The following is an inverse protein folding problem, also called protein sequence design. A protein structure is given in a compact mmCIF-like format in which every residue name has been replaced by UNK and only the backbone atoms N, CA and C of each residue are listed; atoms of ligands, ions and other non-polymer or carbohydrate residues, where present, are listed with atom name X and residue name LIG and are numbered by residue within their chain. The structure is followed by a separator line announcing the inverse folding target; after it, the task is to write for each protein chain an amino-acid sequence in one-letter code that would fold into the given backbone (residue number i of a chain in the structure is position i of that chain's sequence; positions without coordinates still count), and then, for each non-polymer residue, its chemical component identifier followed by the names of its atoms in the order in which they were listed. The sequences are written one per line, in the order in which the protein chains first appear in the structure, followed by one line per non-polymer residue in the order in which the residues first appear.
data_IF_418785292713
#
_entry.id   IF_418785292713
#
_cell.length_a   1.000
_cell.length_b   1.000
_cell.length_c   1.000
_cell.angle_alpha   90.00
_cell.angle_beta   90.00
_cell.angle_gamma   90.00
#
_symmetry.space_group_name_H-M   'P 1'
#
loop_
_entity.id
_entity.type
_entity.pdbx_description
1 polymer ?
#
# COMPACT_ATOMS: atom_id res chain seq x y z
N UNK A 1 41.06 -8.44 5.29
CA UNK A 1 40.23 -8.68 5.68
C UNK A 1 38.80 -8.18 6.23
N UNK A 2 39.61 -6.52 6.45
CA UNK A 2 38.42 -5.51 6.76
C UNK A 2 37.19 -5.60 5.49
N UNK A 3 37.67 -5.74 4.05
CA UNK A 3 37.34 -5.13 3.10
C UNK A 3 36.13 -6.02 2.89
N UNK A 4 36.30 -7.55 3.07
CA UNK A 4 35.38 -8.89 2.38
C UNK A 4 34.59 -8.95 4.05
N UNK A 5 34.54 -8.40 4.95
CA UNK A 5 34.19 -8.23 6.30
C UNK A 5 32.46 -7.22 5.94
N UNK A 6 32.99 -6.09 5.51
CA UNK A 6 31.99 -4.82 5.37
C UNK A 6 30.84 -5.57 4.20
N UNK A 7 31.57 -5.71 3.45
CA UNK A 7 30.83 -6.71 1.77
C UNK A 7 29.59 -7.90 2.72
N UNK A 8 30.54 -9.05 3.34
CA UNK A 8 29.31 -9.86 3.88
C UNK A 8 28.57 -9.22 5.03
N UNK A 9 28.77 -8.22 5.85
CA UNK A 9 27.48 -7.44 6.34
C UNK A 9 26.45 -6.55 5.88
N UNK A 10 27.05 -6.44 4.70
CA UNK A 10 26.03 -5.48 3.31
C UNK A 10 24.80 -6.55 2.87
N UNK A 11 25.82 -7.89 2.94
CA UNK A 11 24.74 -8.65 1.94
C UNK A 11 23.94 -9.46 2.90
N UNK A 12 24.34 -9.59 4.31
CA UNK A 12 23.26 -10.19 5.00
C UNK A 12 22.50 -9.16 5.88
N UNK A 13 22.43 -7.52 5.59
CA UNK A 13 21.50 -6.65 6.04
C UNK A 13 19.99 -6.65 5.21
N UNK A 14 20.52 -7.12 3.78
CA UNK A 14 19.50 -6.86 2.17
C UNK A 14 18.61 -8.07 2.30
N UNK A 15 19.16 -9.15 3.10
CA UNK A 15 18.30 -10.45 3.00
C UNK A 15 17.31 -9.97 4.12
N UNK A 16 17.33 -9.76 4.68
CA UNK A 16 16.43 -8.94 5.94
C UNK A 16 15.22 -8.71 5.53
N UNK A 17 15.54 -7.78 4.62
CA UNK A 17 14.08 -7.02 4.23
C UNK A 17 13.08 -7.56 3.15
N UNK A 18 13.31 -8.87 2.98
CA UNK A 18 12.30 -9.59 1.82
C UNK A 18 11.28 -10.27 2.94
N UNK A 19 10.34 -10.03 4.12
CA UNK A 19 8.95 -10.85 4.52
C UNK A 19 8.42 -10.20 4.39
N UNK A 20 7.89 -10.02 3.22
CA UNK A 20 6.23 -9.94 2.80
C UNK A 20 5.32 -10.84 2.97
N UNK A 21 4.82 -11.06 4.18
CA UNK A 21 3.76 -12.32 4.42
C UNK A 21 2.37 -12.44 2.93
N UNK A 22 2.94 -12.95 2.20
CA UNK A 22 1.36 -12.97 1.38
C UNK A 22 0.28 -13.72 1.90
N UNK A 23 -0.56 -13.28 2.45
CA UNK A 23 -1.84 -13.97 3.42
C UNK A 23 -3.19 -13.51 2.59
N UNK A 24 -4.16 -14.65 2.73
CA UNK A 24 -5.50 -14.25 2.35
C UNK A 24 -6.17 -13.85 3.40
N UNK A 25 -6.87 -12.95 3.20
CA UNK A 25 -7.65 -11.85 4.05
C UNK A 25 -9.27 -11.96 3.87
N UNK A 26 -9.75 -12.69 5.03
CA UNK A 26 -11.41 -12.97 4.71
C UNK A 26 -12.12 -11.34 5.52
N UNK A 27 -12.95 -10.66 4.69
CA UNK A 27 -13.49 -9.77 4.96
C UNK A 27 -14.89 -9.77 4.97
N UNK A 28 -16.05 -9.53 5.79
CA UNK A 28 -17.36 -9.63 5.76
C UNK A 28 -18.10 -8.68 5.72
N UNK A 29 -18.82 -8.39 4.49
CA UNK A 29 -19.76 -6.71 4.55
C UNK A 29 -20.97 -7.31 4.26
N UNK A 30 -21.58 -6.46 5.07
CA UNK A 30 -23.10 -5.94 4.98
C UNK A 30 -23.22 -5.63 3.48
N UNK A 31 -24.19 -6.00 2.47
CA UNK A 31 -24.28 -5.45 1.59
C UNK A 31 -26.10 -5.49 1.30
N UNK A 32 -27.01 -4.15 0.71
CA UNK A 32 -28.50 -4.53 -0.02
C UNK A 32 -28.17 -4.16 -1.40
N UNK A 33 -29.62 -4.79 -1.79
CA UNK A 33 -29.54 -4.39 -3.53
C UNK A 33 -30.89 -4.26 -3.84
N UNK A 34 -31.76 -3.88 -4.16
CA UNK A 34 -32.88 -3.47 -5.28
C UNK A 34 -32.96 -3.31 -6.19
N UNK A 35 -34.05 -3.97 -6.47
CA UNK A 35 -34.30 -4.44 -8.01
C UNK A 35 -35.70 -4.39 -8.40
N UNK A 36 -36.17 -4.61 -9.69
CA UNK A 36 -37.42 -4.86 -10.23
C UNK A 36 -38.44 -6.65 -9.99
N UNK A 37 -37.02 -7.20 -10.08
CA UNK A 37 -36.89 -8.59 -10.07
C UNK A 37 -35.98 -9.19 -8.65
N UNK A 38 -36.57 -10.52 -7.68
CA UNK A 38 -35.63 -10.27 -6.87
C UNK A 38 -34.31 -10.91 -7.76
N UNK A 39 -33.88 -11.26 -9.12
CA UNK A 39 -32.65 -11.74 -9.03
C UNK A 39 -32.01 -10.24 -9.09
N UNK A 40 -32.53 -9.22 -9.93
CA UNK A 40 -32.01 -7.96 -10.10
C UNK A 40 -31.57 -7.55 -8.91
N UNK A 41 -32.15 -7.66 -7.31
CA UNK A 41 -32.01 -7.21 -5.83
C UNK A 41 -30.90 -7.87 -5.62
N UNK A 42 -30.80 -9.55 -5.48
CA UNK A 42 -29.46 -10.29 -5.27
C UNK A 42 -28.44 -9.57 -6.30
N UNK A 43 -28.03 -9.69 -7.51
CA UNK A 43 -27.11 -9.07 -8.26
C UNK A 43 -26.38 -7.64 -8.21
N UNK A 44 -28.01 -6.36 -7.49
CA UNK A 44 -27.20 -5.48 -6.74
C UNK A 44 -26.89 -5.56 -5.56
N UNK A 45 -27.41 -6.61 -4.77
CA UNK A 45 -26.47 -6.50 -3.35
C UNK A 45 -25.34 -7.06 -3.48
N UNK A 46 -24.96 -7.88 -4.36
CA UNK A 46 -23.66 -8.79 -4.82
C UNK A 46 -22.46 -7.65 -5.03
N UNK A 47 -22.93 -7.14 -6.24
CA UNK A 47 -22.45 -5.54 -6.68
C UNK A 47 -21.78 -4.72 -5.57
N UNK A 48 -22.52 -4.39 -4.83
CA UNK A 48 -22.11 -3.50 -3.93
C UNK A 48 -21.54 -4.00 -3.08
N UNK A 49 -21.61 -5.27 -2.07
CA UNK A 49 -20.28 -5.78 -1.29
C UNK A 49 -19.11 -5.94 -2.25
N UNK A 50 -18.74 -6.14 -3.25
CA UNK A 50 -18.10 -6.10 -4.18
C UNK A 50 -17.78 -4.74 -4.21
N UNK A 51 -18.31 -3.41 -4.49
CA UNK A 51 -17.61 -2.34 -4.73
C UNK A 51 -16.92 -2.01 -3.00
N UNK A 52 -17.21 -2.71 -1.90
CA UNK A 52 -17.16 -1.79 -0.80
C UNK A 52 -15.50 -2.98 -0.58
N UNK A 53 -15.56 -3.99 -0.89
CA UNK A 53 -14.29 -4.64 -1.04
C UNK A 53 -13.17 -4.52 -1.55
N UNK A 54 -13.56 -3.93 -2.99
CA UNK A 54 -12.86 -3.92 -3.78
C UNK A 54 -12.33 -2.04 -3.87
N UNK A 55 -13.28 -1.34 -3.59
CA UNK A 55 -13.29 0.34 -3.64
C UNK A 55 -12.32 0.51 -2.07
N UNK A 56 -12.37 -0.45 -0.94
CA UNK A 56 -11.51 0.34 -0.23
C UNK A 56 -9.53 0.03 -0.25
N UNK A 57 -9.72 -1.63 -0.91
CA UNK A 57 -8.48 -1.55 -1.80
C UNK A 57 -8.08 -0.54 -2.73
N UNK A 58 -8.62 0.21 -3.96
CA UNK A 58 -8.36 1.55 -3.87
C UNK A 58 -8.31 2.58 -3.53
N UNK A 59 -9.20 2.87 -2.60
CA UNK A 59 -8.69 4.13 -1.73
C UNK A 59 -7.35 3.90 -0.80
N UNK A 60 -6.95 2.57 0.13
CA UNK A 60 -5.98 2.06 0.77
C UNK A 60 -4.75 1.95 -0.30
N UNK A 61 -4.39 1.63 -1.89
CA UNK A 61 -3.72 1.60 -2.51
C UNK A 61 -3.40 3.30 -2.84
N UNK A 62 -4.44 4.23 -3.24
CA UNK A 62 -3.93 5.62 -3.43
C UNK A 62 -3.38 6.18 -2.11
N UNK A 63 -4.00 5.80 -0.98
CA UNK A 63 -3.39 6.35 0.87
C UNK A 63 -2.11 6.03 0.63
N UNK A 64 -1.75 5.07 0.31
CA UNK A 64 -0.28 4.26 0.19
C UNK A 64 0.84 5.24 -0.49
N UNK A 65 -0.08 5.44 -2.15
CA UNK A 65 1.03 6.10 -2.82
C UNK A 65 0.74 7.09 -2.49
N UNK A 66 -0.13 7.70 -1.72
CA UNK A 66 0.18 9.23 -1.34
C UNK A 66 1.40 9.58 -0.47
N UNK A 67 1.56 8.37 0.31
CA UNK A 67 2.20 8.62 1.82
C UNK A 67 3.42 8.43 1.37
N UNK A 68 4.24 7.55 0.26
CA UNK A 68 4.78 7.65 -0.31
C UNK A 68 5.74 8.57 -0.95
N UNK A 69 4.61 9.36 -1.89
CA UNK A 69 5.31 10.59 -2.69
C UNK A 69 5.28 11.84 -1.63
N UNK A 70 4.53 11.55 -0.60
CA UNK A 70 4.79 12.95 0.48
C UNK A 70 6.32 12.31 1.19
N UNK A 71 6.40 10.93 1.37
CA UNK A 71 7.55 11.04 1.94
C UNK A 71 9.08 11.21 1.15
N UNK A 72 8.77 10.88 -0.27
CA UNK A 72 9.72 11.10 -1.58
C UNK A 72 10.16 13.37 -1.39
N UNK A 73 8.78 13.73 -1.54
CA UNK A 73 9.00 15.23 -1.12
C UNK A 73 9.44 15.51 -0.02
N UNK A 74 9.59 15.37 1.27
CA UNK A 74 9.81 15.93 2.70
C UNK A 74 11.47 15.29 2.11
N UNK A 75 11.90 14.66 1.90
CA UNK A 75 13.44 14.03 1.83
C UNK A 75 13.94 14.69 0.59
N UNK A 76 13.27 15.19 -0.62
CA UNK A 76 13.76 16.30 -1.71
C UNK A 76 13.63 17.95 -1.03
N UNK A 77 12.65 18.24 0.02
CA UNK A 77 13.04 19.63 0.67
C UNK A 77 13.98 19.45 1.68
N UNK A 78 14.27 18.67 2.33
CA UNK A 78 15.50 18.93 3.41
C UNK A 78 16.88 18.80 2.53
N UNK A 79 16.78 18.06 1.65
CA UNK A 79 18.11 17.85 0.82
C UNK A 79 18.36 19.38 -0.13
N UNK A 80 17.26 20.25 -0.35
CA UNK A 80 17.26 21.39 -0.96
C UNK A 80 17.28 22.54 0.12
N UNK A 81 16.80 22.85 0.77
CA UNK A 81 17.45 23.63 2.07
C UNK A 81 18.91 23.26 2.66
N UNK A 82 19.31 22.22 2.87
CA UNK A 82 20.61 22.04 3.10
C UNK A 82 21.60 22.78 2.06
N UNK A 83 21.36 22.42 0.92
CA UNK A 83 22.18 23.21 0.16
C UNK A 83 22.15 24.53 -0.49
N UNK A 84 21.11 25.07 0.37
CA UNK A 84 20.90 26.69 0.46
C UNK A 84 21.62 27.20 1.73
N UNK A 85 21.46 26.82 2.54
CA UNK A 85 22.45 27.04 3.71
C UNK A 85 24.14 26.96 3.84
N UNK A 86 23.91 26.11 2.94
CA UNK A 86 25.67 25.99 2.46
C UNK A 86 26.16 27.36 1.52
N UNK A 87 25.50 28.06 0.83
CA UNK A 87 26.07 28.90 0.20
C UNK A 87 26.14 30.26 0.76
#
# INVERSE_FOLDING_TARGET
MIRTLTFACLFIGLSSLCFSNVGVKYETVEAKGWGASEQDAINAAIVEALGRVNGKNISASNQLKSLSQSINNNGQKSRMTQKEMQK
#
